data_IF_439436562434
#
_entry.id   IF_439436562434
#
_cell.length_a   1.000
_cell.length_b   1.000
_cell.length_c   1.000
_cell.angle_alpha   90.00
_cell.angle_beta   90.00
_cell.angle_gamma   90.00
#
_symmetry.space_group_name_H-M   'P 1'
#
loop_
_entity.id
_entity.type
_entity.pdbx_description
1 polymer ?
#
# COMPACT_ATOMS: atom_id res chain seq x y z
N UNK A 1 -26.35 -9.40 6.37
CA UNK A 1 -25.32 -10.35 7.25
C UNK A 1 -24.23 -9.99 5.83
N UNK A 2 -24.57 -10.17 4.79
CA UNK A 2 -23.55 -10.79 3.29
C UNK A 2 -22.75 -9.30 3.44
N UNK A 3 -23.04 -8.09 3.74
CA UNK A 3 -22.09 -6.94 3.07
C UNK A 3 -20.84 -6.43 5.00
N UNK A 4 -21.71 -7.28 6.19
CA UNK A 4 -20.37 -7.59 7.14
C UNK A 4 -19.09 -7.64 7.00
N UNK A 5 -18.15 -7.77 7.28
CA UNK A 5 -16.54 -8.17 6.62
C UNK A 5 -15.95 -8.60 8.41
N UNK A 6 -16.44 -9.71 8.32
CA UNK A 6 -16.23 -10.45 9.76
C UNK A 6 -15.49 -11.35 9.07
N UNK A 7 -15.34 -11.85 8.17
CA UNK A 7 -14.27 -12.64 8.02
C UNK A 7 -13.39 -13.00 7.37
N UNK A 8 -12.01 -13.07 8.20
CA UNK A 8 -10.92 -13.00 8.65
C UNK A 8 -10.19 -14.01 8.05
N UNK A 9 -9.93 -14.57 6.70
CA UNK A 9 -9.92 -15.59 5.71
C UNK A 9 -8.49 -16.15 6.05
N UNK A 10 -7.28 -15.63 6.51
CA UNK A 10 -6.51 -16.18 7.06
C UNK A 10 -5.96 -16.58 8.22
N UNK A 11 -6.97 -16.26 9.30
CA UNK A 11 -7.38 -16.49 10.68
C UNK A 11 -7.84 -17.75 10.45
N UNK A 12 -8.93 -17.32 9.69
CA UNK A 12 -9.92 -18.86 9.48
C UNK A 12 -9.01 -20.54 8.54
N UNK A 13 -8.39 -20.30 7.80
CA UNK A 13 -8.20 -21.14 6.81
C UNK A 13 -6.38 -20.38 6.10
N UNK A 14 -5.30 -20.83 6.54
CA UNK A 14 -3.54 -20.27 6.13
C UNK A 14 -3.73 -20.44 4.77
N UNK A 15 -4.22 -22.12 4.97
CA UNK A 15 -3.68 -22.54 3.33
C UNK A 15 -4.81 -22.12 2.12
N UNK A 16 -5.50 -21.16 2.27
CA UNK A 16 -6.89 -21.28 1.17
C UNK A 16 -5.89 -20.17 0.38
N UNK A 17 -4.90 -19.43 0.46
CA UNK A 17 -4.13 -18.30 -0.16
C UNK A 17 -3.06 -19.30 -1.02
N UNK A 18 -2.52 -20.52 -0.90
CA UNK A 18 -1.99 -21.94 -1.08
C UNK A 18 -2.34 -22.17 -2.60
N UNK A 19 -3.57 -22.31 -2.85
CA UNK A 19 -4.83 -22.93 -3.57
C UNK A 19 -5.51 -21.79 -4.19
N UNK A 20 -5.75 -20.92 -3.75
CA UNK A 20 -6.87 -19.72 -4.80
C UNK A 20 -5.82 -18.67 -4.89
N UNK A 21 -5.55 -18.40 -6.26
CA UNK A 21 -4.47 -17.50 -6.88
C UNK A 21 -5.55 -16.03 -6.92
N UNK A 22 -6.74 -16.00 -6.65
CA UNK A 22 -7.82 -15.01 -7.06
C UNK A 22 -7.67 -14.35 -6.12
N UNK A 23 -7.59 -15.06 -4.61
CA UNK A 23 -7.87 -14.69 -3.21
C UNK A 23 -6.32 -13.67 -2.62
N UNK A 24 -5.23 -14.35 -3.25
CA UNK A 24 -4.05 -13.91 -3.23
C UNK A 24 -3.95 -12.81 -4.08
N UNK A 25 -4.55 -12.56 -5.38
CA UNK A 25 -4.39 -11.01 -6.25
C UNK A 25 -5.14 -10.58 -5.32
N UNK A 26 -6.26 -10.23 -4.86
CA UNK A 26 -7.37 -9.46 -4.17
C UNK A 26 -6.87 -9.02 -2.91
N UNK A 27 -6.26 -9.96 -2.13
CA UNK A 27 -5.05 -9.29 -0.99
C UNK A 27 -4.37 -8.35 -1.08
N UNK A 28 -3.37 -8.54 -2.25
CA UNK A 28 -2.54 -7.73 -3.14
C UNK A 28 -2.45 -6.18 -3.35
N UNK A 29 -3.94 -6.45 -4.08
CA UNK A 29 -4.68 -5.44 -4.60
C UNK A 29 -4.94 -4.64 -3.36
N UNK A 30 -5.88 -5.17 -2.27
CA UNK A 30 -6.36 -4.12 -1.17
C UNK A 30 -4.66 -3.96 -0.03
N UNK A 31 -3.95 -4.87 0.18
CA UNK A 31 -2.83 -4.09 0.48
C UNK A 31 -2.31 -2.68 -0.42
N UNK A 32 -1.75 -2.89 -1.57
CA UNK A 32 -1.77 -1.58 -2.37
C UNK A 32 -2.64 -0.40 -1.90
N UNK A 33 -3.75 -0.50 -2.10
CA UNK A 33 -4.78 0.22 -1.40
C UNK A 33 -4.96 0.88 -0.35
N UNK A 34 -4.27 0.13 0.60
CA UNK A 34 -3.80 0.88 1.91
C UNK A 34 -2.49 1.45 2.06
N UNK A 35 -1.29 1.03 1.30
CA UNK A 35 -0.62 2.35 1.06
C UNK A 35 -0.68 3.24 0.42
N UNK A 36 -1.64 3.64 -0.58
CA UNK A 36 -2.14 4.28 -1.38
C UNK A 36 -2.93 5.43 -0.16
N UNK A 37 -3.64 5.10 0.52
CA UNK A 37 -4.29 5.56 1.81
C UNK A 37 -4.06 6.92 1.92
N UNK A 38 -2.75 7.21 2.54
CA UNK A 38 -2.29 8.01 3.46
C UNK A 38 -1.75 9.61 2.20
N UNK A 39 -1.47 9.33 1.10
CA UNK A 39 -1.72 10.11 -0.15
C UNK A 39 -2.79 10.85 -0.42
N UNK A 40 -3.87 9.94 -0.84
CA UNK A 40 -5.20 10.04 -0.93
C UNK A 40 -5.70 11.25 0.05
N UNK A 41 -6.06 10.37 1.29
CA UNK A 41 -6.49 11.14 3.01
C UNK A 41 -6.31 12.31 2.55
N UNK A 42 -4.72 12.56 2.50
CA UNK A 42 -4.03 14.12 2.86
C UNK A 42 -4.47 15.06 1.49
N UNK A 43 -4.68 14.59 0.70
CA UNK A 43 -4.69 15.36 -0.93
C UNK A 43 -6.20 16.14 -1.23
N UNK A 44 -6.27 17.40 -1.05
CA UNK A 44 -7.29 17.99 -1.71
C UNK A 44 -7.84 17.85 -2.92
N UNK A 45 -7.30 17.59 -3.81
CA UNK A 45 -7.46 17.18 -5.45
C UNK A 45 -8.27 15.79 -4.97
N UNK A 46 -7.38 14.99 -4.14
CA UNK A 46 -8.12 13.54 -4.40
C UNK A 46 -9.74 13.65 -3.68
N UNK A 47 -9.84 14.67 -2.73
CA UNK A 47 -10.95 15.20 -2.04
C UNK A 47 -12.37 15.61 -3.34
N UNK A 48 -11.63 16.52 -4.11
CA UNK A 48 -12.49 17.47 -4.81
C UNK A 48 -13.29 15.96 -6.28
N UNK A 49 -12.13 15.08 -6.85
CA UNK A 49 -11.99 14.08 -7.76
C UNK A 49 -13.35 13.02 -7.12
N UNK A 50 -13.88 13.52 -5.39
CA UNK A 50 -14.10 12.19 -4.95
C UNK A 50 -13.33 10.68 -5.26
N UNK A 51 -12.42 11.08 -5.11
CA UNK A 51 -11.29 9.35 -5.42
C UNK A 51 -11.88 8.10 -4.11
N UNK A 52 -12.36 9.00 -3.11
CA UNK A 52 -13.05 7.27 -2.04
C UNK A 52 -14.48 6.88 -2.74
N UNK A 53 -15.33 8.18 -3.40
CA UNK A 53 -16.23 7.62 -3.66
C UNK A 53 -16.27 5.69 -4.33
N UNK A 54 -14.97 5.69 -5.12
CA UNK A 54 -14.80 4.85 -5.97
C UNK A 54 -15.20 3.15 -5.21
N UNK A 55 -14.89 3.13 -3.62
CA UNK A 55 -15.13 2.40 -2.93
C UNK A 55 -15.81 2.07 -1.85
N UNK A 56 -16.92 3.46 -1.91
CA UNK A 56 -18.31 3.63 -1.27
C UNK A 56 -19.01 2.02 -0.82
N UNK A 57 -19.05 1.24 -1.65
CA UNK A 57 -19.70 0.20 -1.41
C UNK A 57 -18.38 -0.94 -0.63
N UNK A 58 -17.73 -0.50 -0.67
CA UNK A 58 -16.70 -1.53 0.33
C UNK A 58 -15.64 -0.52 1.15
N UNK A 59 -16.08 0.30 2.02
CA UNK A 59 -15.68 0.97 3.37
C UNK A 59 -14.35 0.28 3.76
N UNK A 60 -14.78 -1.33 4.21
CA UNK A 60 -14.07 -1.74 5.18
C UNK A 60 -12.32 -2.00 4.51
N UNK A 61 -12.28 -1.86 2.85
CA UNK A 61 -10.68 -1.98 2.03
C UNK A 61 -10.27 -1.16 2.71
N UNK A 62 -10.67 0.38 3.52
CA UNK A 62 -9.74 1.30 4.04
C UNK A 62 -9.35 0.69 5.12
N UNK A 63 -9.49 -0.02 5.73
CA UNK A 63 -9.13 -0.53 7.45
C UNK A 63 -7.88 -1.53 6.79
N UNK A 64 -8.29 -2.50 6.75
CA UNK A 64 -7.74 -3.96 6.46
C UNK A 64 -7.74 -4.64 5.15
N UNK A 65 -6.69 -5.07 4.93
CA UNK A 65 -6.96 -5.96 3.75
C UNK A 65 -7.33 -7.73 4.16
N UNK A 66 -7.49 -7.85 5.65
CA UNK A 66 -7.77 -9.38 5.99
C UNK A 66 -9.15 -9.52 6.09
N UNK A 67 -9.85 -8.51 6.08
CA UNK A 67 -11.48 -8.52 6.78
C UNK A 67 -11.84 -8.64 5.50
N UNK A 68 -13.03 -9.95 5.21
CA UNK A 68 -13.61 -9.89 4.11
C UNK A 68 -15.55 -10.41 4.29
N UNK A 69 -16.19 -9.55 3.83
CA UNK A 69 -17.66 -9.62 3.57
C UNK A 69 -18.37 -11.07 2.72
N UNK A 70 -19.52 -11.88 3.06
CA UNK A 70 -19.86 -12.45 2.35
C UNK A 70 -20.36 -12.29 0.85
N UNK A 71 -20.70 -10.93 0.61
CA UNK A 71 -20.52 -10.09 -0.13
C UNK A 71 -19.02 -9.92 -1.18
N UNK A 72 -18.21 -9.77 -0.73
CA UNK A 72 -16.35 -9.95 -1.43
C UNK A 72 -16.21 -11.27 -2.00
N UNK A 73 -16.58 -12.21 -1.10
CA UNK A 73 -16.70 -13.71 -1.54
C UNK A 73 -17.17 -13.81 -2.94
N UNK A 74 -18.34 -13.74 -3.00
CA UNK A 74 -19.04 -13.82 -4.16
C UNK A 74 -18.45 -12.71 -5.32
N UNK A 75 -18.14 -11.79 -5.12
CA UNK A 75 -17.99 -10.66 -6.09
C UNK A 75 -16.08 -11.39 -6.51
N UNK A 76 -15.36 -11.77 -5.59
CA UNK A 76 -14.13 -12.08 -5.96
C UNK A 76 -14.05 -14.09 -6.91
N UNK A 77 -15.23 -14.97 -6.58
CA UNK A 77 -15.63 -16.03 -6.58
C UNK A 77 -16.14 -15.42 -8.76
N UNK A 78 -16.53 -14.39 -8.91
CA UNK A 78 -17.20 -13.80 -10.16
C UNK A 78 -16.61 -13.24 -10.95
N UNK A 79 -14.89 -13.13 -10.33
CA UNK A 79 -14.12 -12.34 -10.61
C UNK A 79 -13.78 -10.55 -11.22
N UNK A 80 -14.99 -10.27 -11.10
CA UNK A 80 -15.97 -8.71 -10.68
C UNK A 80 -14.72 -8.21 -9.46
N UNK A 81 -14.64 -8.33 -8.43
CA UNK A 81 -14.01 -8.16 -7.50
C UNK A 81 -12.49 -7.30 -7.72
N UNK A 82 -11.95 -8.58 -8.52
CA UNK A 82 -10.12 -7.73 -9.09
C UNK A 82 -10.87 -7.32 -9.96
N UNK A 83 -11.22 -7.32 -11.12
CA UNK A 83 -11.11 -5.94 -12.57
C UNK A 83 -11.82 -5.01 -12.12
N UNK A 84 -12.58 -4.84 -10.76
CA UNK A 84 -12.80 -3.43 -10.33
C UNK A 84 -11.79 -2.85 -9.03
N UNK A 85 -10.80 -3.93 -8.38
CA UNK A 85 -9.77 -3.04 -7.62
C UNK A 85 -8.72 -2.84 -8.46
N UNK A 86 -8.66 -3.63 -9.61
CA UNK A 86 -7.31 -3.26 -10.44
C UNK A 86 -7.48 -1.82 -11.09
N UNK A 87 -8.81 -1.66 -11.50
CA UNK A 87 -9.23 -0.38 -12.16
C UNK A 87 -9.23 0.90 -10.95
N UNK A 88 -9.67 0.80 -9.68
CA UNK A 88 -9.30 1.66 -8.67
C UNK A 88 -7.76 1.79 -8.92
N UNK A 89 -7.06 0.82 -8.13
CA UNK A 89 -5.24 1.09 -8.12
C UNK A 89 -5.36 1.53 -9.06
N UNK A 90 -5.31 1.48 -10.46
CA UNK A 90 -4.32 2.43 -11.96
C UNK A 90 -5.48 3.90 -11.19
N UNK A 91 -6.32 3.86 -11.40
CA UNK A 91 -6.59 4.91 -11.59
C UNK A 91 -5.76 6.24 -9.77
N UNK A 92 -5.73 5.62 -8.42
CA UNK A 92 -5.32 5.88 -7.42
C UNK A 92 -3.59 6.52 -7.63
N UNK A 93 -3.61 4.81 -8.98
CA UNK A 93 -1.62 5.56 -8.70
C UNK A 93 -1.81 6.40 -10.08
N UNK A 94 -2.38 6.72 -10.89
CA UNK A 94 -1.87 7.80 -11.87
C UNK A 94 -2.46 8.49 -11.46
N UNK A 95 -3.26 9.37 -10.21
CA UNK A 95 -3.48 10.48 -9.43
C UNK A 95 -2.20 10.87 -9.06
N UNK A 96 -1.67 9.86 -8.13
CA UNK A 96 -0.85 9.93 -7.09
C UNK A 96 0.83 9.92 -7.80
N UNK A 97 0.71 9.38 -9.07
CA UNK A 97 2.04 9.40 -10.05
C UNK A 97 2.07 10.51 -10.95
N UNK A 98 0.82 11.23 -11.63
CA UNK A 98 1.55 12.11 -12.90
C UNK A 98 -0.05 13.10 -12.44
N UNK A 99 -0.87 12.71 -12.02
CA UNK A 99 -1.94 13.88 -12.33
C UNK A 99 -1.29 14.89 -10.73
N UNK A 100 -1.39 14.73 -9.60
CA UNK A 100 -1.39 15.56 -8.65
C UNK A 100 0.13 15.62 -8.05
N UNK A 101 0.48 16.99 -8.28
CA UNK A 101 1.51 17.50 -7.83
C UNK A 101 2.36 16.93 -6.17
N UNK A 102 0.93 17.22 -5.48
CA UNK A 102 1.21 17.21 -3.81
C UNK A 102 1.31 16.01 -3.69
N UNK A 103 0.47 15.10 -3.90
CA UNK A 103 0.89 13.67 -3.76
C UNK A 103 2.23 12.77 -4.56
N UNK A 104 2.67 13.52 -5.37
CA UNK A 104 3.90 13.26 -6.22
C UNK A 104 5.45 13.76 -5.33
N UNK A 105 4.64 14.73 -4.41
CA UNK A 105 5.83 15.58 -3.72
C UNK A 105 6.19 14.80 -2.25
N UNK A 106 5.02 14.18 -1.94
CA UNK A 106 4.88 12.81 -0.93
C UNK A 106 5.65 11.93 -1.01
N UNK A 107 5.94 11.66 -1.80
CA UNK A 107 6.85 10.58 -2.77
C UNK A 107 8.26 10.32 -2.16
N UNK A 108 9.19 9.46 -1.88
CA UNK A 108 10.20 8.82 -1.72
C UNK A 108 11.20 8.92 -2.56
N UNK A 109 12.77 9.44 -2.26
CA UNK A 109 14.26 9.17 -3.27
C UNK A 109 14.99 8.35 -2.41
N UNK A 110 15.01 7.88 -3.34
CA UNK A 110 16.08 6.15 -2.72
C UNK A 110 17.74 6.88 -2.02
N UNK A 111 18.00 7.36 -0.61
CA UNK A 111 19.19 7.69 0.06
C UNK A 111 20.27 6.92 -0.76
N UNK A 112 20.50 6.18 -0.84
CA UNK A 112 21.52 4.85 -1.21
C UNK A 112 22.12 5.19 -3.23
N UNK A 113 21.26 5.86 -3.56
CA UNK A 113 21.54 6.15 -4.77
C UNK A 113 20.77 7.45 -5.24
N UNK A 114 21.68 7.91 -7.06
CA UNK A 114 21.49 9.30 -7.23
C UNK A 114 20.43 8.90 -8.64
N UNK A 115 19.51 7.95 -8.60
CA UNK A 115 18.42 7.94 -9.67
C UNK A 115 17.85 9.19 -9.76
N UNK A 116 17.80 9.64 -8.55
CA UNK A 116 16.43 10.99 -8.78
C UNK A 116 15.07 10.25 -9.16
N UNK A 117 14.62 8.93 -9.05
CA UNK A 117 13.29 8.40 -9.57
C UNK A 117 12.35 8.67 -8.40
N UNK A 118 11.33 9.12 -8.32
CA UNK A 118 10.20 9.13 -7.10
C UNK A 118 9.94 8.06 -6.85
N UNK A 119 10.05 7.27 -5.63
CA UNK A 119 9.16 6.06 -5.42
C UNK A 119 8.50 6.30 -3.98
N UNK A 120 7.36 5.48 -4.68
CA UNK A 120 6.12 5.18 -3.51
C UNK A 120 6.08 3.75 -2.88
N UNK A 121 5.60 3.58 -1.55
CA UNK A 121 5.51 2.12 -0.96
C UNK A 121 5.17 0.91 -1.52
N UNK A 122 3.98 1.52 -2.41
CA UNK A 122 3.27 0.15 -3.10
C UNK A 122 3.88 0.14 -4.69
N UNK A 123 5.50 0.74 -4.60
CA UNK A 123 5.98 0.01 -5.77
C UNK A 123 6.51 -1.68 -5.55
N UNK A 124 6.41 -2.40 -6.69
CA UNK A 124 6.60 -3.83 -6.32
C UNK A 124 8.45 -3.93 -6.40
N UNK A 125 9.14 -3.07 -6.89
CA UNK A 125 10.83 -2.70 -6.82
C UNK A 125 10.86 -2.42 -5.81
N UNK A 126 10.53 -2.02 -4.74
CA UNK A 126 11.18 -1.22 -3.55
C UNK A 126 10.72 -2.04 -2.30
N UNK A 127 10.97 -1.33 -0.93
CA UNK A 127 11.30 -1.56 0.36
C UNK A 127 11.36 -0.60 0.95
N UNK A 128 10.27 -1.09 2.05
CA UNK A 128 10.27 0.09 3.52
C UNK A 128 10.59 0.05 4.39
N UNK A 129 11.36 0.37 5.37
CA UNK A 129 11.72 0.61 6.03
C UNK A 129 10.90 0.74 7.73
N UNK A 130 10.75 -0.81 8.29
CA UNK A 130 9.74 -1.05 9.56
C UNK A 130 9.81 0.24 10.33
N UNK A 131 11.25 0.48 10.93
CA UNK A 131 11.18 1.41 11.94
C UNK A 131 10.87 3.05 11.46
N UNK A 132 11.24 3.41 10.36
CA UNK A 132 11.22 4.87 9.73
C UNK A 132 10.52 5.41 9.04
N UNK A 133 9.57 4.18 8.45
CA UNK A 133 8.91 4.25 6.77
C UNK A 133 9.60 5.28 5.11
N UNK A 134 10.88 5.25 5.62
CA UNK A 134 11.92 5.61 4.72
C UNK A 134 11.17 4.23 3.44
N UNK A 135 11.48 4.41 2.28
CA UNK A 135 11.37 4.07 1.00
C UNK A 135 12.90 3.94 0.27
N UNK A 136 13.01 2.80 -0.04
CA UNK A 136 14.38 2.54 -1.17
C UNK A 136 14.29 1.58 -1.89
N UNK A 137 14.92 1.70 -3.33
CA UNK A 137 15.05 0.57 -4.37
C UNK A 137 15.53 -1.09 -3.23
N UNK A 138 14.99 -2.08 -3.46
CA UNK A 138 14.75 -3.17 -2.97
C UNK A 138 16.37 -3.75 -2.78
N UNK A 139 16.82 -3.38 -4.68
CA UNK A 139 18.40 -3.85 -4.72
C UNK A 139 19.71 -3.12 -3.87
N UNK A 140 19.17 -2.04 -3.87
CA UNK A 140 19.92 -0.75 -3.21
C UNK A 140 19.69 -1.04 -1.49
N UNK A 141 18.66 -1.62 -1.27
CA UNK A 141 18.34 -2.05 0.86
C UNK A 141 19.54 -3.38 0.67
N UNK A 142 19.66 -4.26 -0.10
CA UNK A 142 20.09 -5.61 -0.26
C UNK A 142 22.02 -5.48 -0.77
N UNK A 143 22.19 -4.50 -0.86
CA UNK A 143 23.58 -4.33 -1.43
C UNK A 143 24.27 -3.65 -0.12
N UNK A 144 23.55 -2.99 1.14
CA UNK A 144 23.98 -2.45 2.16
C UNK A 144 23.52 -3.16 3.17
N UNK A 145 23.24 -4.66 3.08
CA UNK A 145 23.46 -5.51 4.36
C UNK A 145 21.89 -5.02 4.86
N UNK A 146 20.65 -4.54 4.14
CA UNK A 146 19.53 -4.51 5.05
C UNK A 146 19.43 -3.06 5.89
N UNK A 147 20.64 -2.41 5.98
CA UNK A 147 20.71 -1.75 6.81
C UNK A 147 19.99 -0.15 6.60
N UNK A 148 18.96 0.53 7.19
CA UNK A 148 18.59 1.88 6.85
C UNK A 148 19.19 2.94 7.07
N UNK A 149 20.19 3.41 6.38
CA UNK A 149 20.53 4.97 6.79
C UNK A 149 20.12 5.88 6.97
N UNK A 150 18.96 6.38 7.24
CA UNK A 150 18.42 7.37 8.13
C UNK A 150 18.04 6.45 9.62
N UNK A 151 17.76 5.41 9.93
CA UNK A 151 17.93 4.65 10.98
C UNK A 151 18.73 4.88 11.62
N UNK A 152 20.37 4.64 10.84
CA UNK A 152 21.61 4.76 11.67
C UNK A 152 21.67 6.40 12.03
N UNK A 153 21.70 7.33 11.11
CA UNK A 153 21.91 8.99 11.50
C UNK A 153 20.98 9.10 12.66
N UNK A 154 19.64 8.61 12.27
CA UNK A 154 18.84 9.23 13.56
C UNK A 154 19.26 8.55 15.29
N UNK A 155 19.69 7.32 14.68
CA UNK A 155 20.45 6.33 16.40
C UNK A 155 21.49 7.39 17.02
N UNK A 156 22.62 7.30 16.12
CA UNK A 156 24.29 8.23 16.03
C UNK A 156 23.95 9.83 16.76
N UNK A 157 22.61 10.54 15.99
CA UNK A 157 22.56 11.65 16.96
C UNK A 157 21.85 11.24 18.24
N UNK A 158 20.89 10.48 18.60
CA UNK A 158 20.46 10.63 19.44
C UNK A 158 21.29 9.71 20.82
N UNK A 159 22.61 9.22 20.62
CA UNK A 159 23.49 8.90 21.24
C UNK A 159 24.51 9.64 21.84
N UNK A 160 24.51 10.53 21.33
CA UNK A 160 25.15 12.00 21.78
C UNK A 160 24.95 13.00 22.70
N UNK A 161 23.05 13.04 22.63
CA UNK A 161 22.38 13.81 23.54
C UNK A 161 22.29 13.13 24.94
N UNK A 162 23.90 12.66 25.25
CA UNK A 162 23.60 11.84 26.86
C UNK A 162 24.80 12.10 27.60
N UNK A 163 25.91 12.71 27.07
CA UNK A 163 26.80 12.96 28.03
C UNK A 163 27.10 14.97 28.10
#
# INVERSE_FOLDING_TARGET
MQNKPVLLLEALNPHLFNYLKEIRTIKALRQELLLMKPYLLNCHDAAQLRLFSLLVDHPHFWDSADAYSLQDLIDLNSGKLEIRLRSVVQTYAKHIRQECEACRGNGYLCEFCNQNEILFPFDDYVVTCRKCRAVYHRICHEKHDGQCPRCFRRNERTSVDVV
#
